data_IF_144019155877
#
_entry.id   IF_144019155877
#
_cell.length_a   1.000
_cell.length_b   1.000
_cell.length_c   1.000
_cell.angle_alpha   90.00
_cell.angle_beta   90.00
_cell.angle_gamma   90.00
#
_symmetry.space_group_name_H-M   'P 1'
#
loop_
_entity.id
_entity.type
_entity.pdbx_description
1 polymer ?
#
# COMPACT_ATOMS: atom_id res chain seq x y z
N UNK A 1 -16.58 -31.44 1.88
CA UNK A 1 -15.92 -30.77 2.37
C UNK A 1 -14.35 -30.38 2.73
N UNK A 2 -13.50 -31.40 2.49
CA UNK A 2 -11.73 -31.15 2.37
C UNK A 2 -11.78 -30.77 1.08
N UNK A 3 -12.52 -30.74 -0.03
CA UNK A 3 -11.43 -29.99 -1.41
C UNK A 3 -11.21 -27.95 -1.19
N UNK A 4 -12.06 -27.79 -0.61
CA UNK A 4 -11.99 -26.18 -0.30
C UNK A 4 -11.12 -25.63 0.73
N UNK A 5 -10.90 -26.23 1.63
CA UNK A 5 -9.56 -26.01 2.69
C UNK A 5 -8.40 -25.97 1.84
N UNK A 6 -8.05 -27.20 1.30
CA UNK A 6 -7.09 -27.39 0.18
C UNK A 6 -6.77 -26.43 -0.52
N UNK A 7 -8.01 -26.21 -1.31
CA UNK A 7 -7.64 -24.93 -2.23
C UNK A 7 -7.34 -23.91 -1.47
N UNK A 8 -7.77 -23.41 -0.59
CA UNK A 8 -6.94 -22.06 0.04
C UNK A 8 -5.29 -22.01 0.86
N UNK A 9 -4.97 -23.38 0.99
CA UNK A 9 -3.93 -23.36 1.20
C UNK A 9 -2.79 -23.54 0.49
N UNK A 10 -1.66 -22.22 1.05
CA UNK A 10 -0.81 -23.25 0.28
C UNK A 10 0.67 -22.43 1.33
N UNK A 11 1.60 -22.64 1.66
CA UNK A 11 2.77 -22.73 2.58
C UNK A 11 3.45 -21.80 1.62
N UNK A 12 3.84 -20.17 1.81
CA UNK A 12 4.67 -19.21 2.03
C UNK A 12 5.47 -19.11 2.89
N UNK A 13 6.71 -19.96 3.08
CA UNK A 13 7.57 -19.13 4.33
C UNK A 13 8.34 -17.81 3.79
N UNK A 14 7.60 -16.98 5.07
CA UNK A 14 8.65 -15.58 5.10
C UNK A 14 9.55 -15.54 4.94
N UNK A 15 10.59 -15.02 4.15
CA UNK A 15 11.92 -15.08 4.09
C UNK A 15 11.90 -13.36 4.53
N UNK A 16 12.43 -13.17 5.96
CA UNK A 16 12.28 -11.65 6.16
C UNK A 16 12.95 -11.42 5.50
N UNK A 17 14.73 -11.47 5.07
CA UNK A 17 15.52 -10.91 4.58
C UNK A 17 15.52 -10.52 3.07
N UNK A 18 14.43 -10.93 2.82
CA UNK A 18 14.36 -11.31 1.19
C UNK A 18 13.27 -9.50 1.11
N UNK A 19 12.34 -9.48 2.40
CA UNK A 19 11.37 -8.53 2.71
C UNK A 19 12.15 -7.44 2.77
N UNK A 20 12.88 -7.22 3.45
CA UNK A 20 13.98 -6.46 4.16
C UNK A 20 14.68 -5.08 3.08
N UNK A 21 15.14 -6.33 2.11
CA UNK A 21 15.83 -6.52 0.92
C UNK A 21 15.32 -5.23 0.02
N UNK A 22 14.34 -5.80 -0.54
CA UNK A 22 13.14 -4.99 -1.40
C UNK A 22 12.79 -3.95 -1.28
N UNK A 23 12.47 -3.60 0.44
CA UNK A 23 12.00 -2.39 1.32
C UNK A 23 12.94 -1.34 1.05
N UNK A 24 14.48 -1.92 1.23
CA UNK A 24 15.84 -0.54 1.43
C UNK A 24 15.99 -0.66 -0.36
N UNK A 25 15.92 -1.43 -0.86
CA UNK A 25 15.44 -1.21 -2.59
C UNK A 25 14.76 -0.13 -3.00
N UNK A 26 13.51 -0.13 -2.47
CA UNK A 26 12.40 0.67 -2.65
C UNK A 26 12.74 2.11 -2.28
N UNK A 27 13.37 2.21 -0.74
CA UNK A 27 14.04 3.34 -0.04
C UNK A 27 14.84 4.27 -0.88
N UNK A 28 15.62 3.18 -1.21
CA UNK A 28 17.10 4.24 -1.73
C UNK A 28 16.98 4.43 -3.46
N UNK A 29 15.85 3.61 -4.26
CA UNK A 29 15.34 3.99 -5.55
C UNK A 29 14.34 5.58 -5.10
N UNK A 30 13.42 5.67 -4.25
CA UNK A 30 13.05 6.38 -3.86
C UNK A 30 13.89 7.76 -3.70
N UNK A 31 14.63 7.71 -2.74
CA UNK A 31 15.87 8.61 -2.75
C UNK A 31 16.34 9.61 -3.72
N UNK A 32 16.53 8.46 -4.78
CA UNK A 32 17.46 8.96 -6.13
C UNK A 32 16.29 9.65 -7.35
N UNK A 33 14.84 9.66 -6.76
CA UNK A 33 14.12 9.58 -8.11
C UNK A 33 14.33 10.02 -8.95
N UNK A 34 15.11 11.28 -8.84
CA UNK A 34 15.42 12.47 -9.49
C UNK A 34 16.62 11.60 -10.96
N UNK A 35 16.58 10.74 -10.76
CA UNK A 35 17.81 10.14 -12.10
C UNK A 35 16.50 9.32 -13.08
N UNK A 36 17.36 9.56 -14.06
CA UNK A 36 16.13 9.36 -15.27
C UNK A 36 15.35 7.74 -15.21
N UNK A 37 16.31 6.83 -14.84
CA UNK A 37 16.00 5.70 -15.06
C UNK A 37 15.05 5.56 -13.85
N UNK A 38 16.45 5.98 -12.17
CA UNK A 38 15.55 5.55 -10.81
C UNK A 38 13.75 6.16 -11.10
N UNK A 39 13.29 7.47 -11.75
CA UNK A 39 12.13 7.79 -11.67
C UNK A 39 11.50 7.23 -12.23
N UNK A 40 11.77 5.87 -13.19
CA UNK A 40 10.48 4.87 -13.40
C UNK A 40 10.45 3.76 -13.03
N UNK A 41 11.70 3.43 -12.41
CA UNK A 41 11.76 2.54 -10.99
C UNK A 41 11.07 2.91 -10.09
N UNK A 42 11.04 4.04 -9.31
CA UNK A 42 10.37 4.66 -8.39
C UNK A 42 8.46 4.65 -8.64
N UNK A 43 8.35 4.48 -9.55
CA UNK A 43 6.98 4.60 -10.54
C UNK A 43 6.15 3.07 -10.14
N UNK A 44 7.18 2.46 -10.85
CA UNK A 44 6.97 1.11 -10.57
C UNK A 44 6.81 0.27 -9.26
N UNK A 45 7.66 0.67 -8.12
CA UNK A 45 8.03 -0.14 -7.29
C UNK A 45 6.90 0.84 -6.17
N UNK A 46 6.56 2.02 -6.24
CA UNK A 46 5.42 2.78 -5.50
C UNK A 46 4.12 2.14 -6.28
N UNK A 47 4.02 1.87 -7.12
CA UNK A 47 2.64 1.52 -7.62
C UNK A 47 1.64 1.12 -6.86
N UNK A 48 1.87 0.07 -6.42
CA UNK A 48 1.23 -0.40 -5.66
C UNK A 48 0.88 0.29 -4.03
N UNK A 49 2.03 0.66 -3.59
CA UNK A 49 1.81 1.27 -1.90
C UNK A 49 1.44 2.58 -2.13
N UNK A 50 1.50 3.37 -3.18
CA UNK A 50 0.93 4.41 -3.53
C UNK A 50 -0.84 4.29 -3.54
N UNK A 51 -1.20 3.39 -4.65
CA UNK A 51 -2.73 2.84 -5.06
C UNK A 51 -2.92 2.83 -3.10
N UNK A 52 -2.26 1.94 -2.37
CA UNK A 52 -2.90 1.61 -1.09
C UNK A 52 -2.98 2.98 -0.35
N UNK A 53 -2.64 3.78 -0.15
CA UNK A 53 -2.91 4.70 0.05
C UNK A 53 -4.04 5.85 0.04
N UNK A 54 -3.90 5.89 -1.71
CA UNK A 54 -5.06 6.32 -1.73
C UNK A 54 -6.27 6.12 -1.82
N UNK A 55 -6.36 4.73 -1.86
CA UNK A 55 -7.76 4.04 -1.62
C UNK A 55 -7.76 3.83 -0.37
N UNK A 56 -6.90 4.21 0.64
CA UNK A 56 -7.49 4.07 1.86
C UNK A 56 -8.04 5.58 2.29
N UNK A 57 -7.60 6.60 1.43
CA UNK A 57 -9.33 7.73 1.33
C UNK A 57 -9.88 7.53 1.04
N UNK A 58 -10.37 6.36 -0.14
CA UNK A 58 -11.90 6.32 -0.91
C UNK A 58 -12.35 5.53 0.47
N UNK A 59 -11.90 3.99 0.94
CA UNK A 59 -12.46 3.64 1.64
C UNK A 59 -12.71 4.24 2.66
N UNK A 60 -11.94 4.93 3.21
CA UNK A 60 -12.33 5.90 4.79
C UNK A 60 -13.56 6.99 4.51
N UNK A 61 -13.50 7.25 2.93
CA UNK A 61 -14.41 8.13 2.80
C UNK A 61 -15.28 7.75 2.75
N UNK A 62 -15.93 6.49 1.92
CA UNK A 62 -17.32 5.68 1.53
C UNK A 62 -17.69 5.15 2.89
N UNK A 63 -16.80 4.87 3.98
CA UNK A 63 -16.99 4.48 5.65
C UNK A 63 -17.68 5.58 6.29
N UNK A 64 -17.18 6.79 5.95
CA UNK A 64 -17.98 8.12 6.52
C UNK A 64 -19.09 8.48 5.63
N UNK A 65 -19.84 7.84 4.82
CA UNK A 65 -20.76 8.51 4.09
C UNK A 65 -20.42 9.24 2.81
N UNK A 66 -19.19 9.27 2.61
CA UNK A 66 -18.85 10.35 1.98
C UNK A 66 -18.69 9.75 0.14
N UNK A 67 -18.19 10.65 -1.25
CA UNK A 67 -18.67 9.94 -2.44
C UNK A 67 -16.85 10.39 -2.92
N UNK A 68 -16.08 8.76 -3.62
CA UNK A 68 -15.02 9.04 -3.99
C UNK A 68 -15.64 9.13 -5.59
N UNK A 69 -14.84 10.09 -6.41
CA UNK A 69 -14.97 10.50 -7.73
C UNK A 69 -14.21 10.05 -9.20
N UNK A 70 -12.79 10.27 -8.65
CA UNK A 70 -11.70 9.67 -9.25
C UNK A 70 -10.64 8.84 -8.79
N UNK A 71 -9.87 8.61 -8.96
CA UNK A 71 -8.51 7.46 -8.00
C UNK A 71 -7.41 7.70 -9.17
N UNK A 72 -6.84 8.12 -9.00
CA UNK A 72 -5.35 8.43 -10.10
C UNK A 72 -4.07 8.46 -9.38
N UNK A 73 -3.57 7.40 -10.50
CA UNK A 73 -1.55 7.30 -10.16
C UNK A 73 -1.01 7.68 -11.00
N UNK A 74 -0.22 8.47 -10.63
CA UNK A 74 0.49 9.26 -11.60
C UNK A 74 1.90 8.51 -12.24
N UNK A 75 2.05 7.95 -13.63
CA UNK A 75 2.80 7.04 -14.29
C UNK A 75 3.79 7.51 -14.77
N UNK A 76 4.01 8.99 -14.75
CA UNK A 76 4.53 10.00 -15.82
C UNK A 76 5.88 10.61 -14.71
N UNK A 77 7.28 10.62 -15.35
CA UNK A 77 8.14 11.13 -14.22
C UNK A 77 7.98 12.59 -14.05
N UNK A 78 8.03 12.91 -14.87
CA UNK A 78 7.83 14.57 -15.57
C UNK A 78 6.34 15.46 -15.19
N UNK A 79 5.17 14.18 -14.90
CA UNK A 79 4.09 14.61 -14.11
C UNK A 79 4.24 14.75 -12.35
N UNK A 80 5.22 13.80 -12.64
CA UNK A 80 5.45 13.95 -10.53
C UNK A 80 6.30 14.76 -10.64
N UNK A 81 7.21 15.25 -11.01
CA UNK A 81 8.53 16.03 -10.64
C UNK A 81 7.32 17.84 -10.70
N UNK A 82 6.67 18.01 -11.96
CA UNK A 82 5.87 19.22 -12.00
C UNK A 82 4.81 19.51 -10.59
N UNK A 83 3.97 18.24 -10.43
CA UNK A 83 3.25 18.72 -9.38
C UNK A 83 3.16 18.01 -7.48
N UNK A 84 4.34 17.49 -7.86
CA UNK A 84 4.94 16.99 -6.65
C UNK A 84 4.06 15.59 -6.01
N UNK A 85 3.00 15.18 -7.15
CA UNK A 85 1.96 14.25 -6.76
C UNK A 85 2.63 12.72 -7.22
N UNK A 86 2.32 11.59 -6.68
CA UNK A 86 2.19 10.15 -6.98
C UNK A 86 1.54 9.50 -6.68
N UNK A 87 0.18 9.64 -6.71
CA UNK A 87 -1.42 9.56 -6.75
C UNK A 87 -2.29 10.61 -6.15
N UNK A 88 -3.22 10.88 -6.34
CA UNK A 88 -4.14 11.75 -5.53
C UNK A 88 -5.73 10.93 -5.83
N UNK A 89 -6.40 10.81 -4.71
CA UNK A 89 -7.73 10.53 -4.49
C UNK A 89 -8.95 11.66 -4.78
N UNK A 90 -9.62 12.06 -5.80
CA UNK A 90 -11.29 12.53 -5.60
C UNK A 90 -12.01 12.19 -4.71
N UNK A 91 -12.27 12.91 -3.52
CA UNK A 91 -13.05 12.58 -2.31
C UNK A 91 -14.16 13.64 -2.22
N UNK A 92 -15.09 13.49 -1.62
CA UNK A 92 -16.28 14.50 -1.45
C UNK A 92 -16.48 13.86 -0.07
N UNK A 93 -16.00 14.24 0.90
CA UNK A 93 -17.23 14.26 2.16
C UNK A 93 -18.02 14.98 2.75
N UNK A 94 -18.89 14.45 3.31
CA UNK A 94 -20.56 14.66 3.36
C UNK A 94 -20.67 15.81 5.20
N UNK A 95 -19.39 15.89 6.23
CA UNK A 95 -19.22 16.09 7.07
C UNK A 95 -17.44 16.60 7.67
N UNK A 96 -17.42 17.47 8.54
CA UNK A 96 -16.20 17.78 9.13
C UNK A 96 -15.39 16.31 9.59
N UNK A 97 -16.42 15.60 9.87
CA UNK A 97 -15.65 14.22 10.81
C UNK A 97 -15.58 12.92 9.86
N UNK A 98 -16.55 13.49 8.43
CA UNK A 98 -15.98 12.36 7.66
C UNK A 98 -14.96 12.82 6.62
N UNK A 99 -14.73 14.00 6.91
CA UNK A 99 -13.29 14.46 6.22
C UNK A 99 -11.89 14.30 7.02
N UNK A 100 -12.19 13.87 8.43
CA UNK A 100 -11.36 13.44 9.03
C UNK A 100 -11.25 12.43 8.74
N UNK A 101 -11.69 11.53 8.83
CA UNK A 101 -11.64 9.75 8.86
C UNK A 101 -11.69 9.32 6.97
N UNK A 102 -12.01 10.42 6.56
CA UNK A 102 -10.81 10.27 4.89
C UNK A 102 -9.41 10.43 4.95
N UNK A 103 -9.06 11.34 5.90
CA UNK A 103 -7.59 12.13 5.94
C UNK A 103 -6.78 10.62 6.55
N UNK A 104 -7.52 10.27 7.74
CA UNK A 104 -6.68 9.49 8.52
C UNK A 104 -6.50 7.96 7.47
N UNK A 105 -7.35 7.76 6.85
CA UNK A 105 -7.31 6.30 6.22
C UNK A 105 -6.35 6.13 5.16
N UNK A 106 -5.92 7.03 4.68
CA UNK A 106 -4.58 6.60 3.70
C UNK A 106 -3.16 6.25 3.77
N UNK A 107 -3.25 6.80 5.15
CA UNK A 107 -1.88 6.53 6.71
C UNK A 107 -1.95 5.04 7.49
N UNK A 108 -3.34 4.50 7.00
CA UNK A 108 -3.73 3.94 7.96
C UNK A 108 -3.92 2.61 7.11
N UNK A 109 -3.90 2.29 5.59
CA UNK A 109 -4.49 0.99 4.72
C UNK A 109 -3.08 0.72 4.56
N UNK A 110 -1.93 1.22 4.10
CA UNK A 110 -0.50 0.77 3.82
C UNK A 110 0.06 -0.49 5.05
N UNK A 111 0.23 -0.02 6.14
CA UNK A 111 0.43 -0.64 7.43
C UNK A 111 -0.82 -2.14 7.82
N UNK A 112 -1.95 -1.55 7.11
CA UNK A 112 -2.88 -3.06 7.32
C UNK A 112 -2.91 -3.70 6.40
N UNK A 113 -2.53 -3.57 5.05
CA UNK A 113 -2.35 -4.30 4.19
C UNK A 113 -0.86 -5.65 4.28
N UNK A 114 0.18 -4.31 4.69
CA UNK A 114 1.21 -5.16 4.93
C UNK A 114 1.01 -6.22 5.85
N UNK A 115 0.25 -6.29 6.93
CA UNK A 115 -0.14 -7.13 8.23
C UNK A 115 -0.81 -8.01 7.69
N UNK A 116 -2.03 -7.97 7.05
CA UNK A 116 -2.80 -8.69 5.83
C UNK A 116 -2.06 -9.50 5.14
N UNK A 117 -0.93 -9.22 4.52
CA UNK A 117 -0.07 -10.18 3.96
C UNK A 117 0.41 -11.11 4.91
N UNK A 118 1.56 -10.23 5.63
CA UNK A 118 2.27 -10.99 6.79
C UNK A 118 1.09 -12.27 7.96
N UNK A 119 -0.15 -12.04 7.87
CA UNK A 119 -0.66 -12.56 8.65
C UNK A 119 -1.34 -13.48 8.20
N UNK A 120 -1.56 -13.54 6.50
CA UNK A 120 -2.29 -14.90 5.92
C UNK A 120 -0.77 -15.36 5.19
N UNK A 121 0.17 -15.40 5.45
CA UNK A 121 1.19 -16.24 4.83
C UNK A 121 1.28 -16.81 5.92
N UNK A 122 1.31 -16.27 7.40
CA UNK A 122 1.70 -17.00 8.59
C UNK A 122 0.71 -18.07 8.93
N UNK A 123 -0.43 -18.06 8.30
CA UNK A 123 -1.87 -18.89 8.55
C UNK A 123 -1.95 -19.80 7.59
N UNK A 124 -0.61 -19.82 6.44
CA UNK A 124 -0.83 -20.67 5.42
C UNK A 124 -1.99 -20.21 4.29
N UNK A 125 -2.65 -19.46 4.32
CA UNK A 125 -3.63 -18.89 3.78
C UNK A 125 -3.33 -17.60 2.34
N UNK A 126 -2.67 -17.33 1.95
CA UNK A 126 -1.23 -16.03 1.45
C UNK A 126 -2.41 -15.53 0.27
N UNK A 127 -2.87 -16.73 -0.12
CA UNK A 127 -4.33 -16.39 -1.49
C UNK A 127 -5.26 -14.71 -0.66
N UNK A 128 -5.42 -15.04 0.69
CA UNK A 128 -6.44 -14.10 0.88
C UNK A 128 -5.53 -13.13 0.83
N UNK A 129 -5.04 -12.15 1.00
CA UNK A 129 -4.06 -10.88 0.18
C UNK A 129 -3.90 -11.11 -1.03
N UNK A 130 -3.91 -11.58 -1.84
CA UNK A 130 -4.39 -11.40 -3.75
C UNK A 130 -5.77 -11.26 -3.75
N UNK A 131 -6.57 -11.58 -2.85
CA UNK A 131 -7.60 -11.31 -3.38
C UNK A 131 -8.35 -10.01 -2.97
N UNK A 132 -7.44 -9.96 -1.68
CA UNK A 132 -8.36 -8.34 -1.28
C UNK A 132 -6.98 -7.47 -2.33
N UNK A 133 -5.90 -7.70 -2.81
CA UNK A 133 -5.60 -6.41 -3.60
C UNK A 133 -6.63 -6.67 -4.61
N UNK A 134 -6.54 -7.81 -5.70
CA UNK A 134 -7.61 -8.03 -6.69
C UNK A 134 -8.74 -7.03 -6.39
N UNK A 135 -9.71 -7.25 -5.24
CA UNK A 135 -11.03 -6.71 -5.28
C UNK A 135 -10.55 -5.17 -5.03
N UNK A 136 -9.30 -4.52 -4.55
CA UNK A 136 -8.96 -3.15 -4.36
C UNK A 136 -8.99 -2.59 -5.95
N UNK A 137 -8.00 -3.25 -7.05
CA UNK A 137 -7.82 -3.17 -7.73
C UNK A 137 -9.04 -2.82 -8.84
N UNK A 138 -9.78 -3.97 -8.85
CA UNK A 138 -11.30 -3.83 -9.40
C UNK A 138 -11.84 -2.06 -9.62
N UNK A 139 -11.92 -2.66 -8.13
CA UNK A 139 -13.10 -0.98 -7.62
C UNK A 139 -12.07 0.59 -7.72
N UNK A 140 -10.64 0.20 -7.86
CA UNK A 140 -10.24 1.28 -8.46
C UNK A 140 -10.16 1.48 -9.99
N UNK A 141 -10.57 0.32 -10.57
CA UNK A 141 -10.53 0.43 -11.92
C UNK A 141 -12.17 1.23 -12.72
N UNK A 142 -13.27 -0.02 -11.91
CA UNK A 142 -14.24 1.28 -12.03
C UNK A 142 -14.17 2.49 -11.62
N UNK A 143 -13.58 3.29 -10.80
CA UNK A 143 -13.52 4.64 -10.47
C UNK A 143 -11.80 5.47 -11.18
N UNK A 144 -10.89 5.06 -11.56
CA UNK A 144 -10.36 5.76 -12.40
C UNK A 144 -10.25 6.49 -13.44
N UNK A 145 -9.96 7.40 -13.77
CA UNK A 145 -10.16 7.71 -15.52
C UNK A 145 -9.15 7.38 -16.41
N UNK A 146 -7.99 6.95 -15.41
CA UNK A 146 -6.49 6.50 -16.13
C UNK A 146 -6.64 4.84 -15.78
N UNK A 147 -7.24 3.75 -16.97
CA UNK A 147 -7.61 2.35 -17.03
C UNK A 147 -6.32 1.65 -17.61
N UNK A 148 -5.10 1.94 -17.93
CA UNK A 148 -4.53 0.88 -19.07
C UNK A 148 -3.41 0.62 -17.85
N UNK A 149 -3.08 1.24 -16.51
CA UNK A 149 -1.71 0.94 -15.68
C UNK A 149 -2.71 -0.27 -14.70
N UNK A 150 -3.56 0.50 -14.33
CA UNK A 150 -4.21 -0.88 -13.30
C UNK A 150 -4.67 -2.08 -14.02
N UNK A 151 -5.22 -2.28 -15.35
CA UNK A 151 -5.50 -3.33 -15.62
C UNK A 151 -4.28 -4.10 -16.19
N UNK A 152 -3.11 -3.97 -16.68
CA UNK A 152 -1.69 -4.35 -16.54
C UNK A 152 -1.90 -5.21 -14.90
N UNK A 153 -2.02 -4.24 -13.70
CA UNK A 153 -1.23 -5.07 -12.70
C UNK A 153 -2.31 -5.91 -12.20
N UNK A 154 -3.98 -5.77 -12.50
CA UNK A 154 -4.91 -6.68 -12.10
C UNK A 154 -4.53 -7.75 -12.86
N UNK A 155 -4.16 -8.31 -14.19
CA UNK A 155 -3.75 -8.87 -14.80
C UNK A 155 -2.57 -9.94 -14.29
N UNK A 156 -1.87 -9.50 -13.70
CA UNK A 156 -0.83 -9.86 -13.14
C UNK A 156 -1.17 -10.68 -12.17
N UNK A 157 -1.87 -9.61 -11.00
CA UNK A 157 -2.70 -10.48 -9.88
C UNK A 157 -3.47 -11.23 -9.94
N UNK A 158 -4.41 -11.39 -11.36
CA UNK A 158 -5.12 -12.49 -11.57
C UNK A 158 -4.39 -14.02 -11.86
N UNK A 159 -3.16 -13.40 -12.84
CA UNK A 159 -2.41 -14.86 -13.39
C UNK A 159 -1.20 -15.04 -12.03
N UNK A 160 -1.39 -14.26 -11.22
CA UNK A 160 -0.31 -14.84 -9.60
C UNK A 160 -1.80 -15.75 -8.89
N UNK A 161 -2.99 -14.86 -8.60
CA UNK A 161 -3.69 -15.86 -8.10
C UNK A 161 -4.03 -17.30 -9.19
N UNK A 162 -4.36 -17.46 -10.01
CA UNK A 162 -3.92 -18.96 -10.78
C UNK A 162 -3.32 -19.41 -10.23
N UNK A 163 -2.04 -18.76 -10.44
CA UNK A 163 -0.70 -19.66 -10.14
C UNK A 163 -1.09 -20.33 -8.83
N UNK A 164 -1.18 -19.68 -7.96
CA UNK A 164 -1.85 -20.21 -6.70
C UNK A 164 -2.57 -21.34 -6.57
N UNK A 165 -3.71 -20.88 -7.11
CA UNK A 165 -5.30 -22.13 -6.85
C UNK A 165 -4.60 -23.39 -7.88
N UNK A 166 -3.62 -23.46 -8.68
CA UNK A 166 -2.60 -24.61 -9.27
C UNK A 166 -2.11 -25.39 -8.05
N UNK A 167 -2.00 -25.15 -6.92
CA UNK A 167 -1.07 -25.41 -6.12
C UNK A 167 0.44 -25.46 -6.77
N UNK A 168 0.46 -24.85 -7.44
CA UNK A 168 2.27 -24.74 -8.38
C UNK A 168 2.77 -26.56 -8.12
N UNK A 169 2.53 -27.35 -8.82
CA UNK A 169 3.11 -28.71 -8.69
C UNK A 169 4.88 -28.77 -9.43
N UNK A 170 4.50 -27.50 -9.93
CA UNK A 170 6.49 -27.23 -10.27
C UNK A 170 7.32 -26.09 -9.46
N UNK A 171 8.49 -26.71 -9.13
CA UNK A 171 8.89 -25.42 -8.23
C UNK A 171 9.60 -24.70 -8.77
N UNK A 172 9.81 -24.51 -9.98
CA UNK A 172 9.59 -22.92 -10.50
C UNK A 172 8.34 -21.79 -10.38
N UNK A 173 7.28 -22.23 -10.50
CA UNK A 173 6.22 -21.71 -10.44
C UNK A 173 6.28 -21.57 -9.03
N UNK A 174 6.59 -22.37 -7.85
CA UNK A 174 6.02 -22.17 -6.61
C UNK A 174 7.50 -20.84 -6.33
N UNK A 175 8.39 -20.97 -6.69
CA UNK A 175 9.19 -19.83 -6.65
C UNK A 175 8.84 -18.63 -7.45
N UNK A 176 8.13 -18.33 -8.15
CA UNK A 176 7.60 -16.96 -8.76
C UNK A 176 6.42 -16.50 -7.77
N UNK A 177 5.96 -17.40 -7.60
CA UNK A 177 4.38 -17.05 -6.58
C UNK A 177 5.52 -16.69 -5.04
N UNK A 178 6.62 -17.10 -4.76
CA UNK A 178 7.48 -16.73 -3.27
C UNK A 178 7.70 -15.36 -3.46
N UNK A 179 8.39 -15.46 -4.90
CA UNK A 179 9.40 -13.80 -4.98
C UNK A 179 8.11 -12.93 -4.87
N UNK A 180 7.26 -13.03 -5.77
CA UNK A 180 6.40 -12.08 -5.95
C UNK A 180 5.75 -11.70 -4.88
N UNK A 181 5.24 -12.60 -4.53
CA UNK A 181 4.58 -12.07 -2.86
C UNK A 181 5.70 -11.45 -1.82
N UNK A 182 6.71 -11.53 -1.95
CA UNK A 182 7.96 -10.96 -0.99
C UNK A 182 7.98 -9.65 -1.19
N UNK A 183 8.18 -9.83 -3.05
CA UNK A 183 7.73 -8.14 -3.57
C UNK A 183 6.45 -7.66 -3.11
N UNK A 184 5.30 -7.78 -3.41
CA UNK A 184 4.37 -7.02 -2.55
C UNK A 184 4.65 -6.15 -1.04
N UNK A 185 5.26 -7.70 -0.48
CA UNK A 185 5.57 -7.02 0.81
C UNK A 185 6.43 -6.38 1.12
N UNK A 186 7.40 -6.50 0.23
CA UNK A 186 8.99 -6.07 0.66
C UNK A 186 8.63 -4.31 -0.35
N UNK A 187 7.71 -3.80 -0.70
CA UNK A 187 7.26 -2.65 -1.20
C UNK A 187 6.38 -1.83 -0.55
N UNK A 188 5.67 -2.66 0.25
CA UNK A 188 4.78 -2.36 1.29
C UNK A 188 5.69 -1.83 2.55
N UNK A 189 6.58 -2.89 2.71
CA UNK A 189 7.65 -2.71 3.99
C UNK A 189 7.94 -1.17 4.08
N UNK A 190 8.88 -0.83 2.73
CA UNK A 190 9.46 0.19 2.01
C UNK A 190 8.57 1.37 2.06
N UNK A 191 7.28 1.92 1.85
CA UNK A 191 6.65 2.39 2.18
C UNK A 191 6.11 2.56 3.62
N UNK A 192 5.75 1.45 4.46
CA UNK A 192 5.73 2.46 5.59
C UNK A 192 6.70 2.78 6.57
N UNK A 193 8.17 2.39 6.24
CA UNK A 193 9.13 2.75 6.72
C UNK A 193 9.51 4.64 6.21
N UNK A 194 9.18 5.07 4.83
CA UNK A 194 9.44 5.73 4.09
C UNK A 194 8.63 6.97 4.49
N UNK A 195 7.01 6.42 4.82
CA UNK A 195 6.04 7.07 5.22
C UNK A 195 6.00 7.54 6.55
N UNK A 196 6.55 6.89 7.53
CA UNK A 196 7.08 7.01 8.92
C UNK A 196 8.35 8.67 9.14
N UNK A 197 9.32 7.89 8.08
CA UNK A 197 10.16 9.31 7.84
C UNK A 197 9.60 10.22 7.27
N UNK A 198 8.76 10.48 6.61
CA UNK A 198 8.14 11.46 5.58
C UNK A 198 7.06 12.54 6.70
N UNK A 199 6.24 11.50 7.38
CA UNK A 199 5.58 12.35 8.58
C UNK A 199 6.39 12.46 9.42
N UNK A 200 7.45 12.19 10.14
CA UNK A 200 8.31 13.09 10.87
C UNK A 200 8.79 14.53 10.19
N UNK A 201 9.45 14.05 8.76
CA UNK A 201 9.86 15.25 8.57
C UNK A 201 8.71 16.50 8.51
N UNK A 202 7.85 16.08 7.84
CA UNK A 202 6.39 17.14 7.61
C UNK A 202 5.94 17.60 8.70
N UNK A 203 5.60 17.05 10.51
CA UNK A 203 5.60 17.25 11.06
C UNK A 203 6.43 18.45 11.67
N UNK A 204 7.80 18.54 11.50
CA UNK A 204 8.73 19.80 12.43
C UNK A 204 9.10 20.73 10.99
N UNK A 205 8.97 20.45 9.71
CA UNK A 205 9.21 21.02 8.70
C UNK A 205 8.63 22.85 8.99
N UNK A 206 9.68 23.72 8.40
CA UNK A 206 9.17 25.07 8.82
C UNK A 206 9.76 26.11 7.06
N UNK A 207 8.66 26.45 6.72
CA UNK A 207 7.38 27.01 7.27
C UNK A 207 6.46 25.56 6.59
N UNK A 208 5.33 25.84 7.60
CA UNK A 208 4.26 24.78 7.90
C UNK A 208 3.82 24.60 6.30
N UNK A 209 4.30 22.86 5.60
CA UNK A 209 3.42 22.86 4.47
C UNK A 209 2.24 21.95 4.38
N UNK A 210 1.31 22.13 2.89
CA UNK A 210 0.14 21.38 2.95
C UNK A 210 0.22 20.06 2.89
N UNK A 211 0.30 19.59 3.94
CA UNK A 211 -0.38 18.07 4.39
C UNK A 211 -0.90 17.44 4.95
N UNK A 212 -1.40 15.99 5.44
CA UNK A 212 -2.95 15.60 5.85
C UNK A 212 -2.75 16.06 7.46
N UNK A 213 -1.59 15.77 7.97
CA UNK A 213 -1.79 15.87 9.63
C UNK A 213 -1.66 17.59 9.33
N UNK A 214 -1.47 18.50 8.66
CA UNK A 214 -1.35 20.14 8.94
C UNK A 214 -3.53 20.03 8.69
N UNK A 215 -3.91 19.35 8.03
CA UNK A 215 -5.39 19.38 7.18
C UNK A 215 -6.05 19.22 8.46
N UNK A 216 -5.75 17.83 9.07
CA UNK A 216 -6.56 17.38 10.39
C UNK A 216 -6.31 18.42 11.29
N UNK A 217 -4.98 19.13 11.75
CA UNK A 217 -4.75 19.89 13.03
C UNK A 217 -5.88 21.47 12.26
N UNK A 218 -6.05 21.59 11.34
CA UNK A 218 -6.51 22.97 11.00
C UNK A 218 -8.51 22.15 11.15
N UNK A 219 -8.66 21.59 11.16
CA UNK A 219 -10.53 20.72 11.27
C UNK A 219 -10.27 20.78 12.58
N UNK A 220 -9.54 19.87 13.10
CA UNK A 220 -9.88 19.60 15.05
C UNK A 220 -9.05 20.02 15.95
N UNK A 221 -8.65 21.16 15.48
CA UNK A 221 -7.67 21.80 16.66
C UNK A 221 -6.84 21.08 17.45
N UNK A 222 -6.62 19.69 16.73
CA UNK A 222 -5.39 19.44 17.70
C UNK A 222 -4.36 19.13 16.82
N UNK A 223 -3.32 19.81 17.68
CA UNK A 223 -1.73 19.53 17.32
C UNK A 223 -1.78 18.13 15.79
N UNK A 224 -0.67 18.82 14.87
CA UNK A 224 -0.50 17.71 13.68
C UNK A 224 0.48 16.38 14.33
N UNK A 225 1.16 17.09 15.74
CA UNK A 225 2.20 16.27 16.02
C UNK A 225 1.34 14.73 16.76
N UNK A 226 0.32 15.04 17.30
CA UNK A 226 -1.23 13.77 17.72
C UNK A 226 -1.07 12.75 16.97
N UNK A 227 -1.83 13.32 15.68
CA UNK A 227 -1.84 12.41 14.68
C UNK A 227 -0.16 11.98 13.89
N UNK A 228 0.49 12.62 13.58
CA UNK A 228 1.62 11.90 14.07
C UNK A 228 2.01 10.29 14.38
N UNK A 229 1.87 10.65 15.74
CA UNK A 229 2.00 9.64 16.40
C UNK A 229 1.38 8.98 16.51
N UNK A 230 -0.30 9.08 16.05
CA UNK A 230 -1.01 7.85 15.75
C UNK A 230 -0.53 6.93 14.31
N UNK A 231 -0.30 7.46 13.74
CA UNK A 231 0.48 7.39 12.27
C UNK A 231 2.11 6.51 12.51
N UNK A 232 2.47 7.23 13.01
CA UNK A 232 4.21 6.25 13.31
C UNK A 232 3.99 5.00 14.37
N UNK A 233 2.61 5.11 15.67
CA UNK A 233 2.25 4.03 16.20
C UNK A 233 1.98 2.76 15.46
N UNK A 234 1.48 3.35 14.43
CA UNK A 234 0.52 2.35 13.95
C UNK A 234 1.51 1.27 13.16
N UNK A 235 2.52 2.07 12.47
CA UNK A 235 3.63 1.52 11.38
C UNK A 235 4.20 0.90 12.47
N UNK A 236 4.72 1.21 13.33
CA UNK A 236 5.64 0.98 14.29
C UNK A 236 5.40 -0.96 14.67
N UNK A 237 4.18 -0.74 15.20
CA UNK A 237 3.14 -1.75 15.54
C UNK A 237 3.26 -3.03 13.96
N UNK A 238 2.79 -2.40 13.17
CA UNK A 238 2.94 -3.27 11.62
C UNK A 238 4.58 -4.16 11.50
N UNK A 239 5.32 -3.26 11.90
CA UNK A 239 6.70 -4.06 11.93
C UNK A 239 6.68 -4.70 13.02
N UNK A 240 6.70 -4.66 13.86
CA UNK A 240 6.88 -5.70 15.41
C UNK A 240 5.82 -6.75 14.47
N UNK A 241 4.88 -6.89 14.53
CA UNK A 241 3.91 -7.74 13.65
C UNK A 241 4.34 -8.67 12.48
N UNK A 242 4.78 -7.99 11.84
CA UNK A 242 5.47 -8.60 10.62
C UNK A 242 6.79 -9.62 10.88
N UNK A 243 7.69 -8.85 11.86
CA UNK A 243 8.78 -9.93 12.26
C UNK A 243 8.13 -10.74 13.36
N UNK A 244 7.40 -10.44 13.79
CA UNK A 244 7.01 -12.08 14.63
C UNK A 244 6.41 -12.52 13.86
N UNK A 245 5.60 -12.80 12.91
CA UNK A 245 4.96 -13.45 11.72
C UNK A 245 6.31 -13.97 10.45
N UNK A 246 7.21 -13.48 10.76
CA UNK A 246 7.88 -13.82 9.86
C UNK A 246 9.17 -14.68 10.68
N UNK A 247 9.27 -14.73 12.01
CA UNK A 247 9.68 -15.51 12.68
C UNK A 247 9.70 -16.80 13.66
N UNK A 248 8.43 -16.34 13.82
CA UNK A 248 7.26 -17.04 14.85
C UNK A 248 6.10 -17.26 14.69
#
# INVERSE_FOLDING_TARGET
>A
MLYLEDLFTTVITLKFYIIVLIGILYILIHHYRYHPVLAYLDILLNYIPVLTHEFGHILFNKISGGRAKDLVIVTRPYERQMTSQQGYAITQSTSKLGHAITTLGGYILPPIMLLVGAASAHSEHPIIFLICYIAIFIYFLILTSRKWSPIIILILLVTLLYLFLQQAQYTFTHTIMSYSYHFILGVLLGEVIQSSWTIVKLTFQRPKTQWDGQALADMTHVPSIAFSLIWISINGYSLYLLFQYSFY
#
